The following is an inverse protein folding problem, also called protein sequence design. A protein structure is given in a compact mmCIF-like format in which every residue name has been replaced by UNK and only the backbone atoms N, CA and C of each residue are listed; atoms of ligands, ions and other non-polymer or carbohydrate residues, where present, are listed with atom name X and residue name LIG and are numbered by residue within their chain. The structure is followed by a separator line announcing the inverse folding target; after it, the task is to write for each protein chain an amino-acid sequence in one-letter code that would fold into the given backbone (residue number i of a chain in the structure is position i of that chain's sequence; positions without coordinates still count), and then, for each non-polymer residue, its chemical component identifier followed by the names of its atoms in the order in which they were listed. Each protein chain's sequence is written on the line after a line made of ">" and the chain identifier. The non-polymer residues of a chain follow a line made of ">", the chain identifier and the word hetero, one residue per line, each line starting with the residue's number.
data_IF_796555368692
#
_entry.id   IF_796555368692
#
_cell.length_a   1.000
_cell.length_b   1.000
_cell.length_c   1.000
_cell.angle_alpha   90.00
_cell.angle_beta   90.00
_cell.angle_gamma   90.00
#
_symmetry.space_group_name_H-M   'P 1'
#
loop_
_entity.id
_entity.type
_entity.pdbx_description
1 polymer ?
#
# COMPACT_ATOMS: atom_id res chain seq x y z
N UNK A 1 -9.18 15.03 -14.12
CA UNK A 1 -9.16 16.17 -15.30
C UNK A 1 -10.37 15.61 -16.40
N UNK A 2 -11.07 16.16 -17.00
CA UNK A 2 -12.08 15.69 -17.94
C UNK A 2 -11.52 15.91 -19.50
N UNK A 3 -11.75 14.68 -20.01
CA UNK A 3 -10.59 14.79 -21.55
C UNK A 3 -12.23 14.09 -22.39
N UNK A 4 -11.78 14.33 -23.00
CA UNK A 4 -12.87 13.84 -24.78
C UNK A 4 -11.93 12.97 -25.97
N UNK A 5 -11.83 11.50 -25.45
CA UNK A 5 -11.30 10.11 -26.08
C UNK A 5 -12.18 10.02 -27.11
N UNK A 6 -11.83 9.86 -28.61
CA UNK A 6 -12.68 8.93 -29.65
C UNK A 6 -12.13 7.32 -29.20
N UNK A 7 -12.70 6.33 -28.62
CA UNK A 7 -12.58 4.78 -28.92
C UNK A 7 -13.07 4.08 -29.53
N UNK A 8 -12.80 3.19 -30.21
CA UNK A 8 -13.10 2.19 -31.00
C UNK A 8 -14.38 1.13 -30.10
N UNK A 9 -15.86 1.43 -30.21
CA UNK A 9 -16.99 0.83 -29.87
C UNK A 9 -16.75 -0.78 -29.07
N UNK A 10 -16.22 -1.34 -30.48
CA UNK A 10 -15.78 -2.76 -29.86
C UNK A 10 -14.70 -2.79 -29.02
N UNK A 11 -13.78 -2.23 -28.77
CA UNK A 11 -12.09 -1.95 -27.67
C UNK A 11 -13.08 -1.38 -26.48
N UNK A 12 -14.02 -0.78 -26.40
CA UNK A 12 -14.61 -0.22 -25.33
C UNK A 12 -15.40 -1.71 -24.68
N UNK A 13 -16.36 -1.75 -25.39
CA UNK A 13 -17.28 -3.22 -24.73
C UNK A 13 -16.11 -4.23 -24.21
N UNK A 14 -15.04 -4.61 -24.88
CA UNK A 14 -14.13 -5.57 -24.52
C UNK A 14 -13.52 -5.17 -23.03
N UNK A 15 -13.56 -4.23 -23.13
CA UNK A 15 -12.66 -3.46 -21.54
C UNK A 15 -14.07 -3.61 -20.53
N UNK A 16 -15.38 -3.06 -20.85
CA UNK A 16 -16.71 -3.11 -19.72
C UNK A 16 -16.83 -4.95 -19.26
N UNK A 17 -16.54 -6.11 -20.58
CA UNK A 17 -16.70 -6.98 -20.02
C UNK A 17 -15.40 -7.71 -19.33
N UNK A 18 -14.17 -7.13 -19.38
CA UNK A 18 -12.70 -7.60 -18.56
C UNK A 18 -12.98 -7.03 -17.38
N UNK A 19 -13.11 -5.90 -17.61
CA UNK A 19 -13.43 -4.88 -15.85
C UNK A 19 -14.73 -5.01 -15.15
N UNK A 20 -15.71 -5.70 -15.68
CA UNK A 20 -17.16 -5.58 -15.04
C UNK A 20 -17.56 -4.28 -14.75
N UNK A 21 -16.98 -3.39 -15.16
CA UNK A 21 -16.96 -2.11 -14.57
C UNK A 21 -19.09 -1.44 -15.37
N UNK A 22 -19.07 -0.81 -14.51
CA UNK A 22 -20.70 -0.52 -14.77
C UNK A 22 -21.10 1.21 -15.30
N UNK A 23 -19.84 1.90 -15.83
CA UNK A 23 -19.61 2.98 -16.44
C UNK A 23 -18.66 2.89 -17.52
N UNK A 24 -18.84 3.74 -19.06
CA UNK A 24 -17.61 3.79 -19.79
C UNK A 24 -16.53 3.96 -19.45
N UNK A 25 -16.49 5.55 -18.10
CA UNK A 25 -15.55 6.05 -17.70
C UNK A 25 -14.69 5.09 -16.31
N UNK A 26 -15.38 4.03 -16.19
CA UNK A 26 -14.78 3.16 -14.91
C UNK A 26 -14.13 2.47 -15.48
N UNK A 27 -14.65 1.45 -16.85
CA UNK A 27 -13.74 0.39 -17.56
C UNK A 27 -12.66 1.14 -18.15
N UNK A 28 -12.45 2.50 -18.49
CA UNK A 28 -11.70 3.01 -19.05
C UNK A 28 -10.28 3.20 -18.48
N UNK A 29 -10.54 4.00 -16.73
CA UNK A 29 -9.70 3.86 -15.82
C UNK A 29 -8.99 2.90 -14.93
N UNK A 30 -9.70 1.85 -15.15
CA UNK A 30 -9.39 0.37 -14.94
C UNK A 30 -8.86 -0.40 -15.47
N UNK A 31 -8.93 -0.03 -16.74
CA UNK A 31 -7.80 -0.72 -17.77
C UNK A 31 -6.48 0.03 -17.62
N UNK A 32 -6.54 1.24 -17.38
CA UNK A 32 -5.17 2.13 -17.30
C UNK A 32 -4.16 1.49 -16.55
N UNK A 33 -5.26 1.66 -15.22
CA UNK A 33 -4.64 1.72 -14.15
C UNK A 33 -3.80 0.03 -13.84
N UNK A 34 -4.74 -1.13 -14.72
CA UNK A 34 -3.79 -2.35 -15.16
C UNK A 34 -2.96 -1.82 -15.85
N UNK A 35 -3.00 -1.56 -17.34
CA UNK A 35 -1.89 -1.60 -17.80
C UNK A 35 -0.77 -0.78 -17.10
N UNK A 36 -0.66 0.36 -15.97
CA UNK A 36 -0.06 0.63 -15.64
C UNK A 36 0.73 -0.27 -14.15
N UNK A 37 -0.24 -0.75 -13.59
CA UNK A 37 0.09 -1.70 -12.75
C UNK A 37 1.14 -2.83 -13.57
N UNK A 38 1.44 -3.25 -14.76
CA UNK A 38 2.05 -4.38 -15.57
C UNK A 38 2.93 -3.64 -16.00
N UNK A 39 3.18 -2.63 -16.37
CA UNK A 39 4.13 -1.41 -16.71
C UNK A 39 5.26 -1.37 -15.76
N UNK A 40 4.55 -1.31 -14.22
CA UNK A 40 5.44 -1.08 -13.43
C UNK A 40 6.45 -2.23 -12.98
N UNK A 41 5.76 -3.56 -12.96
CA UNK A 41 6.10 -4.80 -12.97
C UNK A 41 6.97 -5.26 -13.73
N UNK A 42 6.88 -4.92 -14.84
CA UNK A 42 7.53 -5.04 -16.13
C UNK A 42 8.86 -4.28 -16.03
N UNK A 43 8.75 -2.79 -15.78
CA UNK A 43 10.39 -2.18 -15.04
C UNK A 43 10.86 -2.66 -13.94
N UNK A 44 10.34 -3.23 -12.89
CA UNK A 44 11.16 -4.05 -11.90
C UNK A 44 11.70 -4.63 -12.05
N UNK A 45 11.52 -5.56 -13.28
CA UNK A 45 11.92 -6.85 -13.68
C UNK A 45 13.60 -6.28 -14.19
N UNK A 46 13.67 -5.03 -14.95
CA UNK A 46 15.43 -4.80 -15.02
C UNK A 46 15.54 -4.64 -14.02
N UNK A 47 15.27 -4.71 -12.84
CA UNK A 47 16.12 -4.74 -11.37
C UNK A 47 16.93 -6.69 -11.22
N UNK A 48 15.73 -7.11 -11.61
CA UNK A 48 16.36 -8.57 -10.90
C UNK A 48 17.09 -8.97 -11.48
N UNK A 49 18.13 -9.58 -10.67
CA UNK A 49 19.54 -10.12 -10.46
C UNK A 49 20.35 -8.99 -10.37
N UNK A 50 20.34 -7.75 -10.40
CA UNK A 50 21.17 -6.01 -10.03
C UNK A 50 21.61 -6.48 -8.47
N UNK A 51 20.51 -6.84 -7.14
CA UNK A 51 20.79 -6.83 -6.24
C UNK A 51 21.87 -7.38 -5.84
N UNK A 52 22.92 -6.87 -5.00
CA UNK A 52 23.79 -7.77 -4.41
C UNK A 52 24.00 -8.33 -3.10
N UNK A 53 22.63 -7.47 -2.90
CA UNK A 53 22.30 -8.04 -1.14
C UNK A 53 20.82 -7.32 -1.02
N UNK A 54 20.26 -8.25 -0.17
CA UNK A 54 18.75 -7.32 0.70
C UNK A 54 19.19 -7.21 1.90
N UNK A 55 18.13 -5.83 2.86
CA UNK A 55 18.10 -6.01 4.12
C UNK A 55 17.82 -6.95 5.01
N UNK A 56 18.96 -7.49 6.09
CA UNK A 56 18.32 -8.46 7.06
C UNK A 56 17.22 -7.64 7.42
N UNK A 57 16.19 -8.91 8.50
CA UNK A 57 14.83 -9.01 9.22
C UNK A 57 15.56 -7.89 10.29
N UNK A 58 16.86 -7.91 11.04
CA UNK A 58 16.66 -7.11 11.41
C UNK A 58 17.02 -5.44 11.36
N UNK A 59 17.81 -5.49 9.88
CA UNK A 59 17.65 -3.99 9.86
C UNK A 59 16.56 -3.29 9.25
N UNK A 60 15.68 -4.46 8.75
CA UNK A 60 14.15 -3.48 8.71
C UNK A 60 13.80 -3.22 9.87
N UNK A 61 13.38 -4.60 10.89
CA UNK A 61 12.94 -4.00 12.37
C UNK A 61 13.33 -2.72 13.00
N UNK A 62 14.65 -2.64 12.60
CA UNK A 62 15.79 -1.12 13.63
C UNK A 62 14.75 -0.08 12.56
N UNK A 63 14.78 -0.23 11.25
CA UNK A 63 14.01 0.78 10.41
C UNK A 63 12.80 1.51 10.87
N UNK A 64 11.92 0.37 10.94
CA UNK A 64 10.76 -0.04 11.30
C UNK A 64 10.53 0.85 12.88
N UNK A 65 11.17 0.72 13.80
CA UNK A 65 11.57 1.05 15.17
C UNK A 65 11.63 2.72 14.68
N UNK A 66 12.48 2.59 14.25
CA UNK A 66 12.98 4.18 13.97
C UNK A 66 12.03 5.51 14.22
N UNK A 67 10.66 5.07 13.84
CA UNK A 67 9.88 5.67 13.73
C UNK A 67 9.12 6.21 15.34
N UNK A 68 9.18 4.86 16.14
CA UNK A 68 8.97 5.26 17.42
C UNK A 68 9.64 5.58 18.55
N UNK A 69 10.84 5.43 17.99
CA UNK A 69 11.79 6.35 18.64
C UNK A 69 11.71 7.54 19.37
N UNK A 70 10.94 8.10 18.62
CA UNK A 70 10.38 9.64 19.04
C UNK A 70 9.57 9.40 20.39
N UNK A 71 9.00 8.34 20.82
CA UNK A 71 7.87 8.41 21.82
C UNK A 71 8.39 7.60 23.25
N UNK A 72 9.30 6.30 22.66
CA UNK A 72 10.28 5.89 23.35
C UNK A 72 11.52 5.74 22.37
N UNK A 73 12.88 6.26 23.06
CA UNK A 73 13.97 6.03 22.88
C UNK A 73 14.79 4.98 22.59
N UNK A 74 14.31 3.77 23.47
CA UNK A 74 14.74 2.63 23.56
C UNK A 74 13.59 1.26 23.10
N UNK A 75 12.54 1.91 22.40
CA UNK A 75 11.59 1.46 21.94
C UNK A 75 12.61 0.18 20.50
N UNK A 76 12.58 -0.68 20.84
CA UNK A 76 12.37 -2.27 19.77
C UNK A 76 11.55 -3.50 19.80
N UNK A 77 11.23 -3.59 18.69
CA UNK A 77 10.08 -4.69 18.06
C UNK A 77 10.57 -5.98 18.64
N UNK A 78 10.43 -6.13 20.06
CA UNK A 78 11.35 -7.63 20.21
C UNK A 78 10.00 -8.40 20.44
N UNK A 79 9.74 -9.30 19.62
CA UNK A 79 8.81 -10.50 19.25
C UNK A 79 7.60 -9.66 18.89
N UNK A 80 6.69 -11.33 18.12
CA UNK A 80 5.45 -11.02 17.93
C UNK A 80 4.35 -10.59 18.82
N UNK A 81 4.78 -10.99 20.57
CA UNK A 81 3.84 -10.83 21.35
C UNK A 81 3.94 -9.51 21.88
N UNK A 82 5.10 -8.61 21.92
CA UNK A 82 5.18 -7.75 22.04
C UNK A 82 4.72 -6.24 21.48
N UNK A 83 4.55 -6.91 20.09
CA UNK A 83 3.96 -6.30 19.30
C UNK A 83 2.09 -5.73 19.36
N UNK A 84 1.88 -7.07 19.84
CA UNK A 84 0.45 -7.46 20.34
C UNK A 84 0.24 -6.56 22.00
N UNK A 85 0.81 -6.73 22.45
CA UNK A 85 0.74 -5.52 23.95
C UNK A 85 0.76 -4.32 23.42
N UNK A 86 1.42 -3.79 23.17
CA UNK A 86 1.26 -2.26 22.35
C UNK A 86 0.59 -1.91 21.91
N UNK A 87 -0.29 -2.86 20.43
CA UNK A 87 -1.32 -2.27 19.96
C UNK A 87 -2.23 -2.43 20.63
N UNK A 88 -2.96 -3.60 22.21
CA UNK A 88 -3.98 -3.07 22.87
C UNK A 88 -3.51 -2.33 23.85
N UNK A 89 -2.47 -1.40 23.90
CA UNK A 89 -1.99 -0.47 25.09
C UNK A 89 -2.76 0.72 24.07
N UNK A 90 -2.42 1.00 23.31
CA UNK A 90 -2.59 2.32 22.11
C UNK A 90 -4.23 2.49 22.33
N UNK A 91 -5.14 1.29 22.28
CA UNK A 91 -6.02 0.98 21.91
C UNK A 91 -6.37 1.67 23.33
N UNK A 92 -6.40 1.10 24.55
CA UNK A 92 -6.98 1.27 25.35
C UNK A 92 -6.64 3.09 26.28
N UNK A 93 -5.65 3.50 25.40
CA UNK A 93 -5.13 4.75 25.77
C UNK A 93 -5.56 5.86 25.13
N UNK A 94 -6.41 5.77 23.28
CA UNK A 94 -7.29 6.19 22.92
C UNK A 94 -8.47 6.58 22.99
N UNK A 95 -8.89 4.98 23.69
CA UNK A 95 -10.25 5.06 24.22
C UNK A 95 -10.39 6.04 25.28
N UNK A 96 -9.41 5.87 26.76
CA UNK A 96 -9.02 6.99 27.75
C UNK A 96 -9.05 8.41 27.23
N UNK A 97 -8.29 9.02 26.09
CA UNK A 97 -8.51 9.98 25.60
C UNK A 97 -9.62 10.65 24.82
N UNK A 98 -10.35 9.85 24.41
CA UNK A 98 -11.80 10.06 23.73
C UNK A 98 -12.58 10.40 25.07
N UNK A 99 -12.49 9.59 25.80
CA UNK A 99 -13.53 9.51 27.08
C UNK A 99 -12.92 11.22 27.75
N UNK A 100 -11.77 11.39 28.05
CA UNK A 100 -11.27 12.72 28.67
C UNK A 100 -11.82 13.99 27.71
N UNK A 101 -12.14 14.14 26.69
CA UNK A 101 -12.61 14.65 25.82
C UNK A 101 -13.91 14.99 25.50
N UNK A 102 -14.90 14.28 26.31
CA UNK A 102 -16.45 14.37 26.10
C UNK A 102 -16.74 15.10 27.15
#
# INVERSE_FOLDING_TARGET
>A
MKTTIDIPEKTLKDALKFTKAKTKREAVVSALEDFNRRQAMAELTKYSGTFTSLMTNDEIEDLQARKYRRFDPNFRFTSQEESRRFARQLKRERERGQKACG
#
